data_IF_350263100776
#
_entry.id   IF_350263100776
#
_cell.length_a   1.000
_cell.length_b   1.000
_cell.length_c   1.000
_cell.angle_alpha   90.00
_cell.angle_beta   90.00
_cell.angle_gamma   90.00
#
_symmetry.space_group_name_H-M   'P 1'
#
loop_
_entity.id
_entity.type
_entity.pdbx_description
1 polymer ?
#
# COMPACT_ATOMS: atom_id res chain seq x y z
N UNK A 1 -6.83 -9.39 18.38
CA UNK A 1 -7.57 -8.88 17.89
C UNK A 1 -8.84 -9.64 16.72
N UNK A 2 -9.21 -11.02 16.98
CA UNK A 2 -9.57 -11.47 16.08
C UNK A 2 -11.26 -10.66 15.68
N UNK A 3 -11.71 -11.22 14.50
CA UNK A 3 -12.84 -10.91 13.80
C UNK A 3 -12.88 -9.36 13.38
N UNK A 4 -12.35 -8.51 13.41
CA UNK A 4 -12.05 -6.70 13.11
C UNK A 4 -11.92 -7.08 11.58
N UNK A 5 -12.63 -6.27 10.85
CA UNK A 5 -12.44 -6.10 9.26
C UNK A 5 -10.88 -4.82 9.09
N UNK A 6 -9.95 -5.05 9.38
CA UNK A 6 -8.44 -3.78 9.21
C UNK A 6 -7.63 -4.97 9.16
N UNK A 7 -6.20 -3.98 8.41
CA UNK A 7 -5.83 -4.48 7.51
C UNK A 7 -4.60 -5.33 8.75
N UNK A 8 -4.00 -4.93 9.66
CA UNK A 8 -3.46 -5.51 10.83
C UNK A 8 -3.92 -6.83 11.73
N UNK A 9 -5.20 -7.25 11.76
CA UNK A 9 -5.89 -8.16 11.81
C UNK A 9 -5.77 -9.14 10.83
N UNK A 10 -5.79 -8.62 9.87
CA UNK A 10 -5.99 -10.26 8.39
C UNK A 10 -4.42 -10.44 8.32
N UNK A 11 -3.26 -9.35 8.49
CA UNK A 11 -1.81 -9.70 8.45
C UNK A 11 -1.53 -10.68 9.76
N UNK A 12 -2.00 -10.23 10.83
CA UNK A 12 -1.66 -11.31 11.81
C UNK A 12 -2.33 -12.78 12.04
N UNK A 13 -3.48 -12.80 11.45
CA UNK A 13 -4.27 -13.97 11.36
C UNK A 13 -3.94 -14.97 10.75
N UNK A 14 -3.56 -14.52 9.33
CA UNK A 14 -2.60 -15.00 8.17
C UNK A 14 -1.34 -15.58 8.82
N UNK A 15 -0.54 -14.33 9.19
CA UNK A 15 1.10 -15.05 10.30
C UNK A 15 0.60 -16.50 11.29
N UNK A 16 -0.26 -15.71 12.08
CA UNK A 16 -0.83 -16.93 13.14
C UNK A 16 -1.14 -18.51 12.38
N UNK A 17 -1.97 -18.41 11.07
CA UNK A 17 -2.22 -19.55 10.55
C UNK A 17 -1.45 -20.02 9.92
N UNK A 18 -0.35 -19.63 9.00
CA UNK A 18 0.49 -20.12 8.91
C UNK A 18 1.98 -20.75 9.66
N UNK A 19 1.64 -20.15 11.03
CA UNK A 19 2.57 -20.67 11.86
C UNK A 19 4.40 -20.15 11.35
N UNK A 20 4.95 -20.23 12.43
CA UNK A 20 6.62 -19.88 12.70
C UNK A 20 6.80 -18.88 12.58
N UNK A 21 6.12 -17.94 12.55
CA UNK A 21 6.22 -16.35 12.86
C UNK A 21 6.11 -15.93 14.11
N UNK A 22 6.63 -15.25 14.60
CA UNK A 22 6.94 -14.89 16.27
C UNK A 22 6.53 -12.84 15.96
N UNK A 23 5.56 -12.75 16.10
CA UNK A 23 5.05 -11.15 15.93
C UNK A 23 5.46 -10.35 16.85
N UNK A 24 5.94 -9.53 16.68
CA UNK A 24 6.40 -8.14 18.20
C UNK A 24 5.69 -7.15 17.42
N UNK A 25 4.32 -6.46 18.61
CA UNK A 25 3.60 -5.54 18.41
C UNK A 25 4.75 -4.88 18.85
N UNK A 26 4.44 -3.43 17.93
CA UNK A 26 5.21 -1.93 18.35
C UNK A 26 4.14 -0.90 18.65
N UNK A 27 3.56 -0.56 17.47
CA UNK A 27 2.25 0.65 17.71
C UNK A 27 1.15 0.24 16.98
N UNK A 28 -0.05 0.64 17.50
CA UNK A 28 -1.19 0.64 16.53
C UNK A 28 -1.75 2.42 16.97
N UNK A 29 -2.64 2.83 16.32
CA UNK A 29 -3.08 4.23 16.52
C UNK A 29 -3.67 4.21 15.11
N UNK A 30 -5.17 5.42 15.48
CA UNK A 30 -6.08 5.58 14.27
C UNK A 30 -6.60 7.19 14.53
N UNK A 31 -6.71 7.67 13.76
CA UNK A 31 -7.76 8.85 13.95
C UNK A 31 -8.52 9.52 12.72
N UNK A 32 -9.50 9.94 13.12
CA UNK A 32 -10.26 10.38 11.89
C UNK A 32 -10.16 11.17 10.38
N UNK A 33 -10.54 10.87 9.53
CA UNK A 33 -9.66 11.70 8.07
C UNK A 33 -10.25 13.51 8.68
N UNK A 34 -8.71 14.34 7.96
CA UNK A 34 -9.18 15.04 8.48
C UNK A 34 -8.07 16.23 7.44
N UNK A 35 -7.49 17.42 8.31
CA UNK A 35 -6.28 18.11 6.84
C UNK A 35 -4.89 17.38 8.00
N UNK A 36 -4.26 18.42 7.73
CA UNK A 36 -2.70 18.13 7.57
C UNK A 36 -2.83 17.35 9.11
N UNK A 37 -1.67 16.31 9.19
CA UNK A 37 -0.99 15.76 10.85
C UNK A 37 0.00 16.79 11.11
N UNK A 38 -0.36 17.76 12.57
CA UNK A 38 0.81 17.98 13.23
C UNK A 38 2.29 17.70 13.31
N UNK A 39 3.01 18.13 12.63
CA UNK A 39 4.66 18.44 13.13
C UNK A 39 4.61 17.70 14.25
N UNK A 40 4.58 18.01 15.26
CA UNK A 40 4.40 17.13 16.69
C UNK A 40 3.75 15.78 16.79
N UNK A 41 2.48 15.59 16.43
CA UNK A 41 1.87 14.30 16.71
C UNK A 41 3.06 13.67 15.27
N UNK A 42 3.11 13.65 13.76
CA UNK A 42 3.76 12.71 13.16
C UNK A 42 5.48 12.64 13.77
N UNK A 43 5.98 13.59 14.16
CA UNK A 43 7.36 13.20 15.10
C UNK A 43 7.18 12.53 16.15
N UNK A 44 6.42 12.85 17.41
CA UNK A 44 6.21 11.85 18.42
C UNK A 44 5.31 10.44 17.95
N UNK A 45 4.44 10.02 17.20
CA UNK A 45 4.12 8.57 16.84
C UNK A 45 5.49 8.21 15.86
N UNK A 46 6.20 8.99 15.10
CA UNK A 46 7.35 8.37 14.13
C UNK A 46 8.52 7.84 14.83
N UNK A 47 9.10 8.66 15.89
CA UNK A 47 9.29 8.32 17.12
C UNK A 47 8.85 6.84 17.83
N UNK A 48 8.12 7.09 18.27
CA UNK A 48 7.30 6.07 19.43
C UNK A 48 7.74 4.48 18.28
N UNK A 49 6.98 4.58 16.77
CA UNK A 49 7.50 3.43 15.94
C UNK A 49 9.05 3.12 15.81
N UNK A 50 9.87 3.84 15.29
CA UNK A 50 11.06 3.78 15.55
C UNK A 50 12.19 3.36 16.76
N UNK A 51 11.56 3.77 17.97
CA UNK A 51 11.97 3.50 19.37
C UNK A 51 11.47 2.08 19.47
N UNK A 52 10.18 1.47 19.08
CA UNK A 52 9.80 0.25 19.05
C UNK A 52 10.13 -0.69 18.22
N UNK A 53 10.22 -0.75 16.88
CA UNK A 53 11.75 -1.02 16.07
C UNK A 53 12.97 -1.55 16.71
N UNK A 54 13.70 -0.52 17.33
CA UNK A 54 14.97 -1.04 17.49
C UNK A 54 14.79 -1.46 18.76
N UNK A 55 13.67 -1.51 19.74
CA UNK A 55 13.64 -2.11 21.05
C UNK A 55 13.45 -3.96 20.62
N UNK A 56 12.42 -4.11 19.83
CA UNK A 56 12.52 -5.39 19.27
C UNK A 56 13.78 -6.41 18.51
N UNK A 57 14.77 -5.80 18.28
CA UNK A 57 16.18 -6.18 18.12
C UNK A 57 16.26 -6.64 16.76
N UNK A 58 16.77 -8.29 16.74
CA UNK A 58 16.50 -8.53 15.31
C UNK A 58 15.13 -9.10 14.82
N UNK A 59 15.16 -8.51 13.70
CA UNK A 59 14.10 -8.67 12.84
C UNK A 59 13.95 -9.18 11.57
N UNK A 60 13.37 -10.18 11.17
CA UNK A 60 13.13 -10.94 9.68
C UNK A 60 12.89 -10.19 8.37
N UNK A 61 11.68 -9.14 9.35
CA UNK A 61 11.03 -8.53 8.02
C UNK A 61 9.42 -7.74 9.26
N UNK A 62 9.20 -6.22 8.24
CA UNK A 62 8.34 -5.30 8.94
C UNK A 62 7.39 -5.09 8.10
N UNK A 63 6.41 -5.54 9.05
CA UNK A 63 4.63 -4.86 8.28
C UNK A 63 4.16 -3.79 9.08
N UNK A 64 3.68 -2.73 8.00
CA UNK A 64 2.96 -1.66 8.78
C UNK A 64 1.62 -1.79 8.23
N UNK A 65 0.61 -1.45 8.80
CA UNK A 65 -0.65 -0.95 8.21
C UNK A 65 -0.92 0.49 8.01
N UNK A 66 -0.94 0.90 6.86
CA UNK A 66 -1.01 2.59 6.52
C UNK A 66 -1.66 3.10 5.82
N UNK A 67 -2.35 4.25 6.39
CA UNK A 67 -3.23 4.57 5.22
C UNK A 67 -2.99 5.22 3.58
N UNK A 68 -1.97 5.56 3.40
CA UNK A 68 -0.83 5.69 2.22
C UNK A 68 -1.32 7.01 1.76
N UNK A 69 -2.11 8.24 2.38
CA UNK A 69 -2.44 9.11 1.93
C UNK A 69 -2.00 10.34 3.40
N UNK A 70 -1.23 10.21 4.19
CA UNK A 70 -0.98 11.46 5.26
C UNK A 70 -0.18 12.34 4.78
N UNK A 71 -0.60 13.38 4.64
CA UNK A 71 -0.11 14.57 4.72
C UNK A 71 0.03 14.93 5.86
N UNK A 72 1.27 15.63 6.20
CA UNK A 72 1.57 16.20 7.51
C UNK A 72 2.12 17.58 7.13
N UNK A 73 2.20 18.64 8.25
CA UNK A 73 2.28 19.88 7.78
C UNK A 73 4.18 20.40 7.53
N UNK A 74 4.96 19.24 7.53
CA UNK A 74 6.35 19.31 6.80
C UNK A 74 6.05 18.59 5.72
N UNK A 75 5.41 17.41 5.56
CA UNK A 75 5.56 16.82 4.26
C UNK A 75 4.92 16.28 3.33
N UNK A 76 4.72 16.55 2.09
CA UNK A 76 3.10 16.16 1.67
C UNK A 76 3.17 14.39 1.19
N UNK A 77 4.37 14.02 1.67
CA UNK A 77 4.23 12.63 1.92
C UNK A 77 4.52 11.96 3.10
N UNK A 78 3.81 11.72 3.61
CA UNK A 78 4.32 11.19 5.53
C UNK A 78 4.59 9.71 5.31
N UNK A 79 3.41 9.02 4.50
CA UNK A 79 3.83 7.55 4.87
C UNK A 79 5.34 7.58 3.88
N UNK A 80 6.25 8.10 2.86
CA UNK A 80 7.34 8.05 2.51
C UNK A 80 8.29 8.17 3.34
N UNK A 81 8.26 9.48 3.92
CA UNK A 81 9.28 10.26 4.86
C UNK A 81 9.33 9.27 6.03
N UNK A 82 7.67 8.19 6.86
CA UNK A 82 8.26 7.10 8.00
C UNK A 82 9.10 5.89 7.18
N UNK A 83 8.75 5.97 6.01
CA UNK A 83 9.37 4.72 5.12
C UNK A 83 10.85 5.42 5.49
N UNK A 84 11.34 6.22 4.96
CA UNK A 84 12.99 6.62 4.59
C UNK A 84 13.26 5.99 5.92
N UNK A 85 12.49 6.73 7.49
CA UNK A 85 13.36 6.86 8.85
C UNK A 85 13.15 5.20 9.26
N UNK A 86 12.67 4.45 8.77
CA UNK A 86 12.43 2.67 9.12
C UNK A 86 13.46 2.00 8.43
N UNK A 87 13.93 2.61 6.77
CA UNK A 87 14.58 2.10 6.06
C UNK A 87 16.04 2.62 6.63
N UNK A 88 16.00 3.47 6.78
CA UNK A 88 17.62 3.97 7.93
C UNK A 88 18.19 3.44 8.74
N UNK A 89 17.00 3.09 9.64
CA UNK A 89 16.74 2.06 10.57
C UNK A 89 17.60 0.84 10.82
N UNK A 90 16.23 0.42 9.82
CA UNK A 90 16.33 -1.23 9.54
C UNK A 90 17.27 -1.73 8.27
N UNK A 91 18.21 -0.92 7.57
CA UNK A 91 18.90 -1.25 6.26
C UNK A 91 18.20 -1.49 5.32
N UNK A 92 19.17 -1.77 4.32
CA UNK A 92 19.00 -2.03 3.18
C UNK A 92 17.96 -3.22 2.64
N UNK A 93 17.83 -4.22 3.44
CA UNK A 93 17.85 -5.89 3.14
C UNK A 93 16.65 -6.40 4.04
N UNK A 94 16.06 -5.81 4.67
CA UNK A 94 15.03 -6.07 5.48
C UNK A 94 14.16 -5.60 4.72
N UNK A 95 13.14 -7.09 4.65
CA UNK A 95 11.84 -6.94 4.31
C UNK A 95 10.96 -5.84 4.72
N UNK A 96 10.19 -4.78 4.35
CA UNK A 96 9.56 -4.27 4.28
C UNK A 96 7.85 -4.33 3.52
N UNK A 97 7.09 -4.96 3.95
CA UNK A 97 5.81 -4.90 3.67
C UNK A 97 4.38 -3.63 4.09
N UNK A 98 3.68 -3.30 3.63
CA UNK A 98 2.88 -2.45 3.33
C UNK A 98 1.58 -2.21 2.82
N UNK A 99 0.60 -2.10 3.76
CA UNK A 99 -0.91 -2.15 3.14
C UNK A 99 -1.26 -0.44 3.63
N UNK A 100 -2.29 -0.57 2.29
CA UNK A 100 -2.80 1.08 2.01
C UNK A 100 -4.15 0.50 1.78
N UNK A 101 -4.83 1.92 2.08
CA UNK A 101 -6.16 2.15 1.52
C UNK A 101 -6.00 2.31 -0.55
N UNK A 102 -7.03 2.29 -0.43
CA UNK A 102 -7.51 2.44 -2.36
C UNK A 102 -7.47 4.13 -2.43
N UNK A 103 -7.25 4.76 -1.68
CA UNK A 103 -7.09 5.76 -1.96
C UNK A 103 -5.94 6.53 -1.99
N UNK A 104 -4.99 5.91 -1.50
CA UNK A 104 -3.41 6.26 -0.95
C UNK A 104 -2.89 6.82 -2.49
N UNK A 105 -2.26 8.01 -2.32
CA UNK A 105 -1.23 8.96 -3.11
C UNK A 105 0.13 8.41 -3.28
N UNK A 106 0.36 6.97 -3.96
CA UNK A 106 1.60 6.48 -3.69
C UNK A 106 2.59 6.99 -4.46
N UNK A 107 3.89 7.58 -3.92
CA UNK A 107 4.69 8.28 -4.57
C UNK A 107 6.19 7.20 -5.26
N UNK A 108 6.87 7.48 -5.66
CA UNK A 108 7.90 6.68 -6.28
C UNK A 108 8.90 6.52 -4.71
N UNK A 109 9.41 7.41 -3.82
CA UNK A 109 9.72 6.99 -2.54
C UNK A 109 9.07 6.23 -1.58
N UNK A 110 7.62 5.79 -1.89
CA UNK A 110 7.23 4.58 -0.89
C UNK A 110 7.27 3.46 -1.96
N UNK A 111 7.69 3.94 -3.06
CA UNK A 111 7.69 2.38 -3.97
C UNK A 111 9.56 2.01 -3.60
N UNK A 112 10.64 3.28 -3.40
CA UNK A 112 11.45 2.80 -3.14
C UNK A 112 11.86 1.63 -1.84
N UNK A 113 11.26 2.75 -0.93
CA UNK A 113 11.54 2.22 1.02
C UNK A 113 10.71 1.01 1.10
N UNK A 114 9.38 0.58 0.68
CA UNK A 114 9.00 -0.39 0.97
C UNK A 114 9.22 -1.72 0.22
N UNK A 115 8.95 -2.32 0.72
CA UNK A 115 9.89 -3.95 -0.12
C UNK A 115 8.16 -4.79 -1.29
N UNK A 116 7.18 -4.17 -0.51
CA UNK A 116 5.42 -4.77 -1.25
C UNK A 116 4.92 -3.29 -0.54
N UNK A 117 4.00 -2.93 -1.42
CA UNK A 117 2.59 -2.64 -1.01
C UNK A 117 1.95 -2.96 -1.37
N UNK A 118 0.08 -2.99 -0.51
CA UNK A 118 -0.76 -4.23 -0.88
C UNK A 118 -1.81 -2.98 -0.65
N UNK A 119 -2.49 -2.77 -1.61
CA UNK A 119 -3.37 -1.81 -1.76
C UNK A 119 -5.21 -2.56 -1.51
N UNK A 120 -6.28 -1.81 -0.84
CA UNK A 120 -7.44 -2.14 -0.90
C UNK A 120 -8.12 -2.39 -2.35
N UNK A 121 -8.90 -3.59 -2.85
CA UNK A 121 -9.55 -3.20 -4.33
C UNK A 121 -10.64 -3.48 -4.24
N UNK A 122 -11.87 -2.78 -3.00
CA UNK A 122 -12.87 -2.31 -3.06
C UNK A 122 -13.17 -1.07 -2.22
N UNK A 123 -13.91 -0.04 -2.83
CA UNK A 123 -14.35 1.13 -2.22
C UNK A 123 -15.97 1.45 -2.97
N UNK A 124 -17.03 0.94 -1.46
CA UNK A 124 -16.45 1.19 0.02
C UNK A 124 -15.56 -0.03 0.35
N UNK A 125 -14.43 0.29 1.21
CA UNK A 125 -13.52 -0.70 1.43
C UNK A 125 -14.31 -1.68 2.57
N UNK A 126 -14.44 -2.76 2.04
CA UNK A 126 -14.59 -4.22 2.79
C UNK A 126 -13.88 -5.46 2.88
N UNK A 127 -12.42 -5.38 1.93
CA UNK A 127 -11.29 -5.80 1.74
C UNK A 127 -10.15 -5.87 2.90
N UNK A 128 -10.49 -4.84 3.42
CA UNK A 128 -9.05 -4.39 4.45
C UNK A 128 -8.33 -5.52 5.20
N UNK A 129 -9.17 -6.67 6.02
CA UNK A 129 -8.13 -7.29 6.33
C UNK A 129 -7.88 -8.67 5.72
N UNK A 130 -8.74 -8.80 4.11
CA UNK A 130 -8.10 -9.35 2.86
C UNK A 130 -6.13 -9.23 2.61
N UNK A 131 -7.24 -7.61 2.30
CA UNK A 131 -4.73 -7.27 2.07
C UNK A 131 -4.08 -7.02 3.18
N UNK A 132 -4.64 -7.11 4.58
CA UNK A 132 -3.63 -7.29 5.51
C UNK A 132 -3.03 -9.09 5.12
N UNK A 133 -3.80 -10.06 4.95
CA UNK A 133 -3.29 -11.18 4.63
C UNK A 133 -2.42 -11.11 3.45
N UNK A 134 -2.77 -10.06 2.33
CA UNK A 134 -2.34 -10.89 0.95
C UNK A 134 -1.18 -9.65 1.43
N UNK A 135 -0.68 -8.85 1.69
CA UNK A 135 0.46 -8.20 2.68
C UNK A 135 1.65 -8.92 3.30
N UNK A 136 0.73 -10.22 3.97
CA UNK A 136 1.42 -11.53 4.57
C UNK A 136 2.04 -12.33 3.68
N UNK A 137 0.97 -12.63 2.63
CA UNK A 137 2.23 -13.58 1.09
C UNK A 137 3.14 -13.09 0.72
N UNK A 138 2.82 -12.00 0.37
CA UNK A 138 4.00 -11.20 -0.25
C UNK A 138 5.27 -10.94 0.88
N UNK A 139 5.18 -10.91 2.21
CA UNK A 139 6.13 -10.45 2.73
C UNK A 139 6.59 -12.07 3.26
N UNK A 140 6.06 -12.84 3.21
CA UNK A 140 6.24 -14.12 2.96
C UNK A 140 7.51 -14.79 2.34
N UNK A 141 6.81 -14.70 0.86
CA UNK A 141 7.55 -14.52 -0.11
C UNK A 141 9.21 -13.84 -0.28
N UNK A 142 8.88 -13.08 0.18
CA UNK A 142 10.73 -12.43 0.05
C UNK A 142 11.27 -12.64 1.41
N UNK A 143 11.02 -12.67 2.32
CA UNK A 143 11.46 -14.04 3.59
C UNK A 143 11.91 -15.20 3.01
N UNK A 144 11.14 -16.20 2.29
CA UNK A 144 11.58 -17.56 2.02
C UNK A 144 12.77 -17.56 0.30
N UNK A 145 11.76 -16.48 -0.46
CA UNK A 145 12.44 -16.70 -2.10
C UNK A 145 13.54 -15.40 -2.47
N UNK A 146 13.53 -14.31 -1.57
CA UNK A 146 13.79 -13.44 -1.47
C UNK A 146 13.58 -12.21 -2.47
N UNK A 147 14.00 -10.86 -3.16
CA UNK A 147 13.86 -9.90 -3.38
C UNK A 147 12.77 -10.16 -4.69
N UNK A 148 11.76 -9.27 -4.61
CA UNK A 148 10.82 -9.21 -6.25
C UNK A 148 10.77 -7.90 -6.76
N UNK A 149 11.54 -7.85 -8.26
CA UNK A 149 11.23 -6.96 -9.36
C UNK A 149 9.94 -5.77 -8.91
N UNK A 150 9.97 -4.72 -9.17
CA UNK A 150 9.26 -4.01 -9.00
C UNK A 150 8.96 -3.03 -10.07
N UNK A 151 7.88 -2.18 -10.29
CA UNK A 151 7.16 -1.28 -11.56
C UNK A 151 6.68 -0.75 -10.51
N UNK A 152 6.48 0.91 -11.21
CA UNK A 152 5.80 2.16 -10.39
C UNK A 152 4.99 2.83 -11.75
N UNK A 153 3.74 3.08 -12.03
CA UNK A 153 3.46 3.96 -13.00
C UNK A 153 1.93 4.54 -12.27
N UNK A 154 2.21 5.72 -13.03
CA UNK A 154 1.04 7.17 -12.27
C UNK A 154 0.74 7.77 -13.02
N UNK A 155 -0.83 7.75 -13.31
CA UNK A 155 -1.74 8.07 -14.15
C UNK A 155 -1.76 10.01 -14.29
N UNK A 156 -1.51 10.27 -15.74
CA UNK A 156 -1.78 12.08 -15.87
C UNK A 156 -2.78 12.96 -15.59
N UNK A 157 -3.66 12.11 -15.33
CA UNK A 157 -5.18 12.42 -14.89
C UNK A 157 -5.42 12.44 -13.47
N UNK A 158 -6.26 13.13 -12.75
CA UNK A 158 -7.46 12.91 -11.50
C UNK A 158 -8.69 12.40 -11.41
N UNK A 159 -8.54 11.47 -10.94
CA UNK A 159 -10.59 10.78 -10.64
C UNK A 159 -10.90 11.29 -9.08
N UNK A 160 -12.05 12.07 -9.70
CA UNK A 160 -13.37 12.94 -8.66
C UNK A 160 -13.38 11.59 -7.63
N UNK A 161 -13.22 11.43 -6.58
CA UNK A 161 -13.80 10.97 -5.48
C UNK A 161 -15.17 10.29 -5.95
N UNK A 162 -15.85 10.88 -6.60
CA UNK A 162 -17.23 10.17 -6.66
C UNK A 162 -17.08 9.20 -7.95
N UNK A 163 -16.33 8.85 -8.63
CA UNK A 163 -16.05 8.01 -9.48
C UNK A 163 -15.55 7.13 -9.33
N UNK A 164 -14.72 7.20 -8.25
CA UNK A 164 -13.72 5.63 -7.88
C UNK A 164 -14.69 4.47 -7.31
N UNK A 165 -16.39 4.81 -7.35
CA UNK A 165 -17.20 3.42 -6.68
C UNK A 165 -16.13 2.12 -7.46
N UNK A 166 -15.68 1.41 -7.02
CA UNK A 166 -15.54 -0.30 -7.08
C UNK A 166 -16.57 -1.22 -7.87
N UNK A 167 -17.66 -0.88 -7.10
CA UNK A 167 -18.60 -1.39 -8.05
C UNK A 167 -19.44 -1.22 -9.07
N UNK A 168 -19.07 0.41 -10.00
CA UNK A 168 -19.64 1.16 -11.05
C UNK A 168 -17.97 0.95 -12.21
N UNK A 169 -18.63 1.22 -13.50
CA UNK A 169 -17.41 1.78 -14.38
C UNK A 169 -17.22 2.85 -14.20
N UNK A 170 -15.29 3.15 -14.83
CA UNK A 170 -14.57 2.28 -15.10
C UNK A 170 -13.94 1.18 -13.69
N UNK A 171 -14.07 1.65 -12.44
CA UNK A 171 -13.45 0.48 -11.67
C UNK A 171 -13.83 -0.89 -11.97
N UNK A 172 -15.08 -1.37 -12.12
CA UNK A 172 -15.26 -2.66 -12.10
C UNK A 172 -14.38 -3.27 -12.43
N UNK A 173 -14.75 -3.10 -13.95
CA UNK A 173 -13.35 -3.43 -14.87
C UNK A 173 -12.01 -3.46 -14.48
N UNK A 174 -11.45 -2.43 -14.23
CA UNK A 174 -9.94 -2.47 -13.30
C UNK A 174 -9.56 -3.22 -12.19
N UNK A 175 -10.33 -2.95 -11.83
CA UNK A 175 -10.16 -4.21 -10.23
C UNK A 175 -10.01 -5.55 -10.21
N UNK A 176 -11.72 -5.83 -11.09
CA UNK A 176 -11.67 -6.89 -12.21
C UNK A 176 -10.27 -7.95 -12.88
N UNK A 177 -9.54 -7.18 -13.29
CA UNK A 177 -8.64 -7.54 -13.64
C UNK A 177 -7.43 -7.87 -13.31
N UNK A 178 -7.53 -7.01 -11.65
CA UNK A 178 -6.35 -7.69 -10.87
C UNK A 178 -6.70 -9.01 -10.24
N UNK A 179 -7.83 -9.30 -10.46
CA UNK A 179 -8.07 -10.90 -10.25
C UNK A 179 -7.79 -12.06 -10.66
N UNK A 180 -7.58 -11.74 -12.12
CA UNK A 180 -7.18 -12.18 -13.34
C UNK A 180 -5.41 -12.61 -13.12
N UNK A 181 -5.23 -11.57 -12.82
CA UNK A 181 -3.29 -12.10 -12.40
C UNK A 181 -3.01 -13.00 -10.71
N UNK A 182 -3.82 -13.30 -10.14
CA UNK A 182 -3.95 -13.88 -8.86
C UNK A 182 -3.69 -15.05 -9.15
N UNK A 183 -3.75 -15.84 -10.46
CA UNK A 183 -3.63 -17.19 -11.02
C UNK A 183 -2.14 -17.05 -11.21
N UNK A 184 -0.85 -16.31 -11.04
CA UNK A 184 0.37 -16.33 -11.56
C UNK A 184 0.87 -16.50 -10.21
N UNK A 185 1.51 -17.59 -9.58
CA UNK A 185 2.35 -17.47 -8.49
C UNK A 185 3.36 -16.30 -7.87
N UNK A 186 3.89 -15.57 -8.99
CA UNK A 186 4.78 -14.64 -8.95
C UNK A 186 4.78 -13.33 -8.99
N UNK A 187 3.74 -13.05 -9.21
CA UNK A 187 2.63 -12.10 -9.73
C UNK A 187 1.59 -11.01 -8.83
N UNK A 188 2.18 -10.13 -8.34
CA UNK A 188 1.31 -8.88 -7.48
C UNK A 188 0.88 -7.94 -8.27
N UNK A 189 -0.22 -7.00 -8.37
CA UNK A 189 -0.21 -5.70 -8.57
C UNK A 189 -1.50 -5.10 -7.87
N UNK A 190 -1.18 -4.08 -7.52
CA UNK A 190 -2.70 -3.25 -6.93
C UNK A 190 -2.80 -1.55 -7.42
N UNK A 191 -3.60 -1.23 -7.71
CA UNK A 191 -4.16 0.05 -8.08
C UNK A 191 -4.43 1.27 -6.56
N UNK A 192 -4.13 2.02 -6.43
CA UNK A 192 -4.43 3.39 -5.69
C UNK A 192 -5.37 4.33 -6.67
N UNK A 193 -6.68 4.76 -6.18
CA UNK A 193 -7.14 5.84 -7.75
C UNK A 193 -6.85 7.01 -6.33
N UNK A 194 -5.89 7.60 -5.71
CA UNK A 194 -4.97 8.28 -5.15
C UNK A 194 -6.62 9.42 -4.46
N UNK A 195 -5.95 10.73 -3.35
CA UNK A 195 -6.87 11.27 -3.15
C UNK A 195 -6.54 12.43 -3.04
N UNK A 196 -7.29 13.27 -4.47
CA UNK A 196 -7.31 14.63 -4.91
C UNK A 196 -7.55 15.60 -3.84
N UNK A 197 -8.00 15.40 -2.78
CA UNK A 197 -8.67 16.55 -2.11
C UNK A 197 -6.90 16.80 -1.24
N UNK A 198 -6.07 16.03 -1.26
CA UNK A 198 -4.37 16.75 -0.12
C UNK A 198 -3.27 17.57 -1.42
N UNK A 199 -4.07 17.78 -2.56
CA UNK A 199 -3.05 18.73 -2.75
C UNK A 199 -1.79 18.58 -3.07
N UNK A 200 -1.30 17.69 -3.04
CA UNK A 200 0.21 16.67 -3.35
C UNK A 200 0.79 17.06 -4.62
N UNK A 201 2.28 16.95 -5.01
CA UNK A 201 2.75 16.74 -6.27
C UNK A 201 2.58 15.38 -6.84
N UNK A 202 2.02 14.08 -6.48
CA UNK A 202 2.09 12.99 -6.67
C UNK A 202 0.62 12.36 -6.34
N UNK A 203 -0.17 13.38 -6.13
CA UNK A 203 -1.77 13.28 -6.37
C UNK A 203 -1.99 12.55 -7.21
N UNK A 204 -2.99 11.39 -7.53
CA UNK A 204 -3.46 10.88 -8.51
C UNK A 204 -3.15 9.32 -8.86
N UNK A 205 -4.18 8.52 -9.29
CA UNK A 205 -4.27 7.24 -9.37
C UNK A 205 -2.40 6.66 -9.74
N UNK A 206 -2.35 5.78 -8.97
CA UNK A 206 -1.30 4.61 -9.31
C UNK A 206 -1.19 3.16 -9.45
N UNK A 207 -0.43 2.32 -9.86
CA UNK A 207 -0.05 1.17 -9.61
C UNK A 207 1.15 0.67 -9.68
N UNK A 208 0.84 -0.50 -8.81
CA UNK A 208 2.06 -1.03 -7.96
C UNK A 208 2.19 -2.50 -8.78
N UNK A 209 3.38 -3.27 -9.65
CA UNK A 209 3.39 -4.46 -9.86
C UNK A 209 4.84 -5.39 -8.99
N UNK A 210 4.82 -5.83 -8.25
CA UNK A 210 5.85 -6.92 -8.14
C UNK A 210 6.17 -8.32 -8.83
N UNK A 211 7.07 -8.78 -9.52
CA UNK A 211 7.10 -10.06 -9.70
C UNK A 211 8.58 -10.63 -9.88
N UNK A 212 8.52 -11.94 -10.67
CA UNK A 212 10.05 -12.47 -10.32
C UNK A 212 10.84 -12.29 -11.23
N UNK A 213 10.44 -11.10 -12.50
CA UNK A 213 11.39 -10.71 -13.37
C UNK A 213 11.16 -9.05 -13.30
N UNK A 214 11.86 -8.12 -14.15
CA UNK A 214 11.40 -7.08 -14.28
C UNK A 214 10.72 -6.54 -15.67
N UNK A 215 10.68 -7.22 -16.53
CA UNK A 215 10.20 -7.85 -17.49
C UNK A 215 8.65 -7.89 -17.37
N UNK A 216 8.60 -8.94 -16.70
CA UNK A 216 6.83 -9.00 -15.50
C UNK A 216 6.15 -8.10 -15.42
N UNK A 217 6.99 -7.29 -14.15
CA UNK A 217 6.51 -6.24 -13.38
C UNK A 217 6.23 -5.39 -14.18
N UNK A 218 6.99 -4.93 -15.30
CA UNK A 218 6.92 -3.48 -16.23
C UNK A 218 5.47 -4.01 -16.99
N UNK A 219 5.66 -5.31 -17.58
CA UNK A 219 4.38 -5.93 -18.79
C UNK A 219 2.87 -5.42 -17.74
N UNK A 220 3.04 -5.97 -16.65
CA UNK A 220 1.90 -5.87 -15.78
C UNK A 220 1.57 -4.47 -15.69
N UNK A 221 2.37 -3.88 -14.99
CA UNK A 221 1.99 -2.20 -14.73
C UNK A 221 1.47 -1.09 -15.98
N UNK A 222 2.49 -1.62 -17.40
CA UNK A 222 2.28 -1.17 -18.27
C UNK A 222 0.57 -1.54 -18.86
N UNK A 223 0.36 -2.41 -18.82
CA UNK A 223 -1.36 -2.72 -19.00
C UNK A 223 -2.38 -2.36 -18.75
N UNK A 224 -2.02 -2.32 -17.03
CA UNK A 224 -3.17 -1.53 -16.25
C UNK A 224 -3.12 -0.06 -16.40
N UNK A 225 -2.15 0.68 -16.99
CA UNK A 225 -1.93 1.84 -16.86
C UNK A 225 -2.43 2.01 -18.59
N UNK A 226 -2.26 1.09 -19.09
CA UNK A 226 -3.11 1.22 -20.34
C UNK A 226 -4.47 1.37 -20.58
N UNK A 227 -5.17 0.59 -19.54
CA UNK A 227 -6.27 0.28 -19.15
C UNK A 227 -7.17 1.08 -18.81
N UNK A 228 -6.08 1.94 -17.38
CA UNK A 228 -6.77 3.08 -17.39
C UNK A 228 -6.56 4.61 -18.38
N UNK A 229 -5.68 4.61 -18.93
CA UNK A 229 -5.89 5.49 -19.68
C UNK A 229 -7.14 5.40 -20.61
N UNK A 230 -6.93 4.36 -21.17
CA UNK A 230 -8.47 4.09 -22.16
C UNK A 230 -10.02 4.36 -21.38
N UNK A 231 -9.74 4.21 -20.45
CA UNK A 231 -10.77 4.66 -19.42
C UNK A 231 -10.96 6.07 -18.77
N UNK A 232 -9.98 6.93 -19.19
CA UNK A 232 -9.80 8.22 -18.99
C UNK A 232 -11.66 8.87 -18.98
N UNK A 233 -11.93 9.03 -20.19
CA UNK A 233 -12.97 9.59 -20.72
C UNK A 233 -14.45 8.85 -19.74
N UNK A 234 -14.18 8.01 -19.14
CA UNK A 234 -15.10 7.68 -18.23
C UNK A 234 -15.13 7.64 -17.24
N UNK A 235 -14.09 8.64 -16.70
CA UNK A 235 -14.45 8.86 -15.18
C UNK A 235 -14.96 10.52 -15.14
N UNK A 236 -16.37 10.30 -15.61
CA UNK A 236 -17.23 11.48 -15.34
C UNK A 236 -17.84 11.25 -14.12
N UNK A 237 -17.98 12.89 -13.35
CA UNK A 237 -18.87 13.19 -12.17
C UNK A 237 -20.12 13.21 -12.69
N UNK A 238 -20.92 11.97 -12.47
CA UNK A 238 -22.60 12.44 -12.78
C UNK A 238 -23.01 12.54 -11.45
N UNK A 239 -23.07 13.80 -10.77
CA UNK A 239 -23.72 14.42 -9.96
C UNK A 239 -25.36 14.95 -10.40
#
# INVERSE_FOLDING_TARGET
>A
MSGVNISITGFVDAATAAGGYEIIPVLWCSAEPSSYVTTDAFERISSMILDGIRDAGDLDGIYLDLHGAMVTQAHQDGEGELLRRIRELAGPDLPIAVSFDLHANVTPEIVNYASSVNIFRTYPHIDLADTGARAFTLLQHLLSEGQLCKAFRQEPFLVPLTSQHTGSEPCRSLYASLEQLAGATSVSADIAMGFPPADIFHSGPSIVAYAGSQEEADNVADGLLQSFLDAEGIFEDKL
#
